data_IF_385766134843
#
_entry.id   IF_385766134843
#
_cell.length_a   1.000
_cell.length_b   1.000
_cell.length_c   1.000
_cell.angle_alpha   90.00
_cell.angle_beta   90.00
_cell.angle_gamma   90.00
#
_symmetry.space_group_name_H-M   'P 1'
#
loop_
_entity.id
_entity.type
_entity.pdbx_description
1 polymer ?
#
# COMPACT_ATOMS: atom_id res chain seq x y z
N UNK A 1 -43.08 21.32 -63.68
CA UNK A 1 -44.35 22.23 -63.23
C UNK A 1 -43.62 23.41 -62.61
N UNK A 2 -43.21 24.66 -62.64
CA UNK A 2 -43.11 25.80 -62.22
C UNK A 2 -44.09 26.28 -61.54
N UNK A 3 -43.31 26.74 -60.33
CA UNK A 3 -44.24 27.84 -59.27
C UNK A 3 -42.94 28.53 -58.58
N UNK A 4 -42.99 29.93 -58.70
CA UNK A 4 -41.85 30.96 -58.17
C UNK A 4 -42.26 31.44 -57.08
N UNK A 5 -41.22 32.13 -56.38
CA UNK A 5 -41.50 33.11 -55.26
C UNK A 5 -40.11 33.64 -54.16
N UNK A 6 -39.58 34.42 -54.25
CA UNK A 6 -39.64 35.74 -54.36
C UNK A 6 -39.11 36.54 -53.55
N UNK A 7 -38.41 36.65 -52.89
CA UNK A 7 -37.33 38.03 -52.14
C UNK A 7 -37.65 38.07 -50.89
N UNK A 8 -37.31 38.70 -49.63
CA UNK A 8 -35.70 39.67 -49.72
C UNK A 8 -35.60 39.74 -48.13
N UNK A 9 -34.05 40.54 -48.22
CA UNK A 9 -34.03 40.96 -46.85
C UNK A 9 -31.94 40.42 -46.79
N UNK A 10 -31.44 41.46 -46.83
CA UNK A 10 -30.34 42.70 -46.30
C UNK A 10 -29.87 42.15 -44.99
N UNK A 11 -28.59 42.51 -45.11
CA UNK A 11 -27.62 42.70 -43.86
C UNK A 11 -27.33 41.59 -42.74
N UNK A 12 -25.80 41.95 -43.16
CA UNK A 12 -24.57 42.77 -42.68
C UNK A 12 -24.37 42.88 -41.35
N UNK A 13 -23.95 42.15 -41.04
CA UNK A 13 -22.66 42.30 -40.08
C UNK A 13 -22.00 41.17 -38.78
N UNK A 14 -20.50 41.22 -39.42
CA UNK A 14 -19.61 40.40 -38.66
C UNK A 14 -19.73 40.92 -37.39
N UNK A 15 -20.08 39.67 -35.84
CA UNK A 15 -19.24 39.59 -35.28
C UNK A 15 -17.77 38.59 -34.81
N UNK A 16 -17.09 39.05 -35.24
CA UNK A 16 -15.48 38.42 -34.54
C UNK A 16 -15.41 38.08 -33.17
N UNK A 17 -16.25 36.63 -33.06
CA UNK A 17 -15.83 35.76 -31.51
C UNK A 17 -14.20 36.17 -31.36
N UNK A 18 -13.97 36.75 -30.36
CA UNK A 18 -12.76 36.39 -29.53
C UNK A 18 -12.71 35.23 -29.20
N UNK A 19 -11.91 34.07 -29.63
CA UNK A 19 -11.29 32.93 -29.27
C UNK A 19 -10.79 32.84 -27.99
N UNK A 20 -11.38 33.15 -26.46
CA UNK A 20 -11.10 32.85 -25.73
C UNK A 20 -10.21 31.63 -25.25
N UNK A 21 -8.91 31.74 -25.90
CA UNK A 21 -7.93 30.35 -25.52
C UNK A 21 -7.88 30.44 -24.05
N UNK A 22 -8.46 29.32 -23.50
CA UNK A 22 -8.63 28.57 -22.60
C UNK A 22 -7.05 28.41 -22.05
N UNK A 23 -6.32 28.97 -21.32
CA UNK A 23 -5.26 28.91 -21.07
C UNK A 23 -5.07 27.45 -20.05
N UNK A 24 -4.75 26.02 -20.45
CA UNK A 24 -4.95 24.75 -19.60
C UNK A 24 -3.27 25.53 -18.56
N UNK A 25 -4.21 25.78 -17.25
CA UNK A 25 -3.55 25.24 -16.15
C UNK A 25 -2.74 24.22 -16.32
N UNK A 26 -1.68 24.20 -16.48
CA UNK A 26 -0.76 22.86 -16.34
C UNK A 26 -0.83 22.75 -15.18
N UNK A 27 -2.05 21.87 -14.66
CA UNK A 27 -1.79 20.96 -13.24
C UNK A 27 -0.59 20.19 -13.19
N UNK A 28 0.57 20.94 -12.83
CA UNK A 28 1.40 19.74 -11.84
C UNK A 28 0.90 19.02 -10.78
N UNK A 29 0.40 18.15 -11.49
CA UNK A 29 0.04 16.66 -10.46
C UNK A 29 1.60 16.73 -9.27
N UNK A 30 1.57 16.98 -8.85
CA UNK A 30 2.70 17.13 -7.40
C UNK A 30 2.07 14.88 -7.62
N UNK A 31 3.01 14.30 -8.44
CA UNK A 31 3.13 12.93 -7.86
C UNK A 31 3.54 13.03 -6.45
N UNK A 32 2.61 12.45 -5.68
CA UNK A 32 3.24 11.62 -4.73
C UNK A 32 4.02 10.57 -4.72
N UNK A 33 5.05 11.37 -4.33
CA UNK A 33 6.53 10.12 -3.96
C UNK A 33 5.92 8.87 -2.43
N UNK A 34 4.96 7.96 -3.56
CA UNK A 34 4.69 6.72 -2.58
C UNK A 34 5.97 6.34 -2.54
N UNK A 35 6.06 6.71 -0.80
CA UNK A 35 7.58 6.26 -0.50
C UNK A 35 7.82 5.04 -0.61
N UNK A 36 8.43 4.67 -1.61
CA UNK A 36 9.43 3.09 -1.74
C UNK A 36 10.27 2.72 -0.69
N UNK A 37 9.66 2.65 0.35
CA UNK A 37 10.77 1.75 1.65
C UNK A 37 11.33 0.57 1.03
N UNK A 38 12.50 0.87 0.85
CA UNK A 38 14.00 0.59 0.55
C UNK A 38 14.28 -0.85 1.73
N UNK A 39 14.16 -1.63 1.73
CA UNK A 39 14.38 -2.86 2.85
C UNK A 39 15.46 -3.26 2.79
N UNK A 40 16.07 -3.73 3.47
CA UNK A 40 17.58 -4.42 4.27
C UNK A 40 17.69 -5.78 3.21
N UNK A 41 18.49 -5.78 2.55
CA UNK A 41 19.09 -7.08 1.65
C UNK A 41 19.14 -7.78 2.79
N UNK A 42 19.14 -9.06 3.01
CA UNK A 42 19.87 -10.35 3.64
C UNK A 42 20.85 -10.51 3.28
N UNK A 43 22.07 -10.05 4.05
CA UNK A 43 23.57 -10.64 3.72
C UNK A 43 24.67 -11.29 4.44
N UNK A 44 25.61 -12.08 4.53
CA UNK A 44 26.18 -12.60 6.19
C UNK A 44 26.45 -11.33 6.99
N UNK A 45 26.48 -11.84 7.71
CA UNK A 45 26.51 -10.89 9.29
C UNK A 45 26.85 -12.57 10.09
N UNK A 46 27.43 -11.60 11.20
CA UNK A 46 27.88 -12.02 12.51
C UNK A 46 26.39 -11.81 13.19
N UNK A 47 25.62 -12.71 13.91
CA UNK A 47 24.38 -12.29 15.35
C UNK A 47 24.86 -11.49 16.30
N UNK A 48 24.64 -11.07 17.10
CA UNK A 48 25.31 -10.22 18.21
C UNK A 48 23.48 -10.28 19.19
N UNK A 49 24.14 -11.37 20.12
CA UNK A 49 23.01 -10.77 21.13
C UNK A 49 23.33 -10.42 22.62
N UNK A 50 22.45 -9.78 23.01
CA UNK A 50 21.14 -9.89 22.85
C UNK A 50 20.24 -8.83 22.09
N UNK A 51 21.26 -8.18 21.45
CA UNK A 51 20.67 -7.34 20.60
C UNK A 51 19.65 -7.78 19.41
N UNK A 52 20.00 -8.97 18.92
CA UNK A 52 19.26 -9.89 17.54
C UNK A 52 18.39 -10.28 18.11
N UNK A 53 17.83 -10.22 19.58
CA UNK A 53 16.57 -10.60 19.82
C UNK A 53 14.74 -10.32 19.72
N UNK A 54 15.63 -9.00 19.15
CA UNK A 54 14.67 -7.56 19.01
C UNK A 54 14.12 -7.77 17.65
N UNK A 55 13.05 -6.64 17.63
CA UNK A 55 12.26 -6.62 16.15
C UNK A 55 13.68 -6.36 15.25
N UNK A 56 13.55 -6.21 13.97
CA UNK A 56 14.15 -6.47 12.85
C UNK A 56 13.14 -5.28 11.65
N UNK A 57 13.59 -3.87 12.39
CA UNK A 57 12.13 -2.89 11.51
C UNK A 57 12.67 -2.53 10.14
N UNK A 58 13.55 -2.92 9.61
CA UNK A 58 14.44 -2.98 8.12
C UNK A 58 14.12 -3.70 7.23
N UNK A 59 13.76 -5.00 7.91
CA UNK A 59 13.55 -5.75 6.83
C UNK A 59 11.79 -6.16 6.63
N UNK A 60 11.66 -6.40 5.43
CA UNK A 60 9.99 -6.43 5.11
C UNK A 60 9.39 -7.80 5.74
N UNK A 61 9.93 -8.44 5.89
CA UNK A 61 9.55 -9.60 6.83
C UNK A 61 10.10 -9.95 7.73
N UNK A 62 9.01 -10.66 9.30
CA UNK A 62 9.58 -11.07 9.94
C UNK A 62 8.83 -11.66 11.19
N UNK A 63 9.32 -12.69 11.78
CA UNK A 63 8.37 -13.95 12.13
C UNK A 63 9.45 -14.49 13.79
N UNK A 64 7.56 -14.51 14.56
CA UNK A 64 8.04 -15.39 16.03
C UNK A 64 7.47 -16.63 15.79
N UNK A 65 7.90 -17.60 16.18
CA UNK A 65 7.49 -18.88 15.96
C UNK A 65 7.87 -19.64 17.54
N UNK A 66 6.71 -19.65 18.61
CA UNK A 66 6.73 -20.57 19.40
C UNK A 66 6.04 -21.73 19.26
N UNK A 67 6.27 -22.73 19.97
CA UNK A 67 5.73 -23.91 20.20
C UNK A 67 6.28 -24.78 21.62
N UNK A 68 5.11 -25.42 22.10
CA UNK A 68 5.63 -25.50 24.25
C UNK A 68 4.63 -26.96 23.85
N UNK A 69 4.71 -27.64 24.85
CA UNK A 69 4.16 -28.36 25.88
C UNK A 69 3.90 -27.97 27.34
N UNK A 70 2.30 -27.86 27.45
CA UNK A 70 2.38 -27.17 28.64
C UNK A 70 1.52 -28.20 29.33
N UNK A 71 1.95 -28.09 31.05
CA UNK A 71 1.44 -28.86 32.16
C UNK A 71 0.24 -28.32 32.89
N UNK A 72 -0.73 -29.23 33.52
CA UNK A 72 -1.40 -28.32 34.36
C UNK A 72 -0.55 -28.33 35.80
N UNK A 73 -1.24 -27.72 37.15
CA UNK A 73 -0.48 -27.66 38.45
C UNK A 73 0.05 -29.33 38.69
N UNK A 74 -0.46 -29.98 38.31
CA UNK A 74 -0.15 -31.45 39.17
C UNK A 74 1.38 -32.08 37.88
N UNK A 75 1.33 -31.84 37.25
CA UNK A 75 2.95 -31.90 36.46
C UNK A 75 3.81 -30.95 36.72
N UNK A 76 3.69 -29.78 37.39
CA UNK A 76 4.11 -28.95 37.91
C UNK A 76 4.56 -27.97 36.28
N UNK A 77 3.60 -27.96 35.21
CA UNK A 77 4.40 -27.85 33.85
C UNK A 77 5.27 -28.09 33.13
N UNK A 78 5.91 -29.36 33.52
CA UNK A 78 6.35 -29.80 32.87
C UNK A 78 6.05 -30.44 31.66
N UNK A 79 5.20 -30.39 30.86
CA UNK A 79 4.32 -30.94 29.89
C UNK A 79 4.74 -32.42 29.38
N UNK A 80 5.22 -32.66 30.35
CA UNK A 80 5.08 -34.61 30.15
C UNK A 80 3.80 -35.50 30.68
N UNK A 81 2.86 -34.67 31.73
CA UNK A 81 2.14 -35.69 31.86
C UNK A 81 0.80 -36.17 31.46
N UNK A 82 -0.50 -36.83 31.76
CA UNK A 82 -1.29 -37.37 30.79
C UNK A 82 -2.38 -36.42 30.58
N UNK A 83 -2.38 -35.13 31.24
CA UNK A 83 -3.60 -33.63 30.82
C UNK A 83 -2.40 -32.84 30.52
N UNK A 84 -1.09 -33.02 30.06
CA UNK A 84 -0.54 -32.15 29.13
C UNK A 84 -1.19 -31.64 27.36
N UNK A 85 -0.57 -30.36 27.01
CA UNK A 85 -1.63 -29.88 25.83
C UNK A 85 -0.39 -29.01 25.48
N UNK A 86 -0.54 -28.84 24.21
CA UNK A 86 0.23 -27.91 22.77
C UNK A 86 -0.49 -27.12 22.54
N UNK A 87 0.96 -25.96 22.94
CA UNK A 87 0.93 -24.20 22.95
C UNK A 87 1.33 -24.28 21.07
N UNK A 88 0.96 -23.15 20.31
CA UNK A 88 1.55 -22.92 19.39
C UNK A 88 1.15 -21.36 19.28
N UNK A 89 2.27 -20.80 19.49
CA UNK A 89 1.92 -18.97 19.13
C UNK A 89 2.83 -18.56 17.95
N UNK A 90 2.60 -17.62 16.90
CA UNK A 90 2.80 -17.14 15.58
C UNK A 90 2.45 -15.91 15.40
N UNK A 91 3.66 -14.89 15.43
CA UNK A 91 3.70 -13.81 14.90
C UNK A 91 4.44 -13.44 13.56
N UNK A 92 3.68 -12.68 13.14
CA UNK A 92 3.92 -12.78 11.46
C UNK A 92 3.38 -10.96 11.19
N UNK A 93 4.81 -10.40 10.55
CA UNK A 93 4.68 -8.97 10.36
C UNK A 93 5.28 -8.93 9.10
N UNK A 94 4.40 -8.20 8.19
CA UNK A 94 4.86 -7.95 6.60
C UNK A 94 4.13 -6.61 6.40
N UNK A 95 5.33 -5.86 5.55
CA UNK A 95 4.54 -4.58 5.49
C UNK A 95 4.10 -5.01 3.28
N UNK A 96 3.32 -4.64 3.42
CA UNK A 96 2.72 -4.32 2.13
C UNK A 96 2.87 -3.31 1.64
N UNK A 97 4.06 -2.52 1.16
CA UNK A 97 3.87 -1.56 0.55
C UNK A 97 3.27 -0.95 -0.48
#
# INVERSE_FOLDING_TARGET
>A
MNRRRLLLATGASGLCYPYLGRAQSKQAQSASTANRQDYAKVVPRPLVFPADHGAHPAFRTEWWYLTAWMGDRSDQGSGSGPNAFGLQITFFRRRTG
#
